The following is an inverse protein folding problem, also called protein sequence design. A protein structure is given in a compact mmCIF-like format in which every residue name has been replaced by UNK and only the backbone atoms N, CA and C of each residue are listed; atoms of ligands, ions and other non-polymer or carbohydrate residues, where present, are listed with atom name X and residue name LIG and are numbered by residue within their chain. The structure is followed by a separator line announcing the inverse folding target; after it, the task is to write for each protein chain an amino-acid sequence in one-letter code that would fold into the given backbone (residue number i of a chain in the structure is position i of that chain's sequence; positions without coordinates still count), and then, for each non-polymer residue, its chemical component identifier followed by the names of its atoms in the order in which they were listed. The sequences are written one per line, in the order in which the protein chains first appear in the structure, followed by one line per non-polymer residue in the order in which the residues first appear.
data_IF_375195020237
#
_entry.id   IF_375195020237
#
_cell.length_a   1.000
_cell.length_b   1.000
_cell.length_c   1.000
_cell.angle_alpha   90.00
_cell.angle_beta   90.00
_cell.angle_gamma   90.00
#
_symmetry.space_group_name_H-M   'P 1'
#
loop_
_entity.id
_entity.type
_entity.pdbx_description
1 polymer ?
#
# COMPACT_ATOMS: atom_id res chain seq x y z
N UNK A 1 -0.60 -69.61 -0.43
CA UNK A 1 -1.34 -68.66 -1.11
C UNK A 1 -2.09 -68.12 0.38
N UNK A 2 -2.53 -67.00 0.42
CA UNK A 2 -3.24 -65.92 1.16
C UNK A 2 -2.80 -64.95 2.11
N UNK A 3 -2.30 -63.62 1.06
CA UNK A 3 -2.31 -62.21 2.00
C UNK A 3 -2.56 -61.97 3.21
N UNK A 4 -0.96 -61.22 3.25
CA UNK A 4 -1.11 -60.14 4.33
C UNK A 4 -2.04 -58.85 3.85
N UNK A 5 -3.17 -58.20 4.13
CA UNK A 5 -3.75 -57.20 4.08
C UNK A 5 -3.20 -56.06 5.36
N UNK A 6 -1.86 -55.24 5.07
CA UNK A 6 -2.19 -54.51 5.93
C UNK A 6 -3.00 -52.96 5.25
N UNK A 7 -3.92 -52.89 6.24
CA UNK A 7 -4.07 -51.32 5.98
C UNK A 7 -3.46 -50.36 6.46
N UNK A 8 -2.44 -49.38 5.56
CA UNK A 8 -2.33 -48.57 5.83
C UNK A 8 -3.36 -46.90 5.67
N UNK A 9 -4.28 -47.08 7.02
CA UNK A 9 -4.43 -45.63 6.77
C UNK A 9 -4.08 -44.08 6.43
N UNK A 10 -3.36 -43.58 5.56
CA UNK A 10 -2.89 -42.55 5.57
C UNK A 10 -4.06 -41.55 5.67
N UNK A 11 -3.60 -40.67 6.76
CA UNK A 11 -4.59 -39.14 7.08
C UNK A 11 -3.88 -38.56 5.84
N UNK A 12 -4.13 -37.92 4.97
CA UNK A 12 -3.90 -37.04 4.09
C UNK A 12 -4.16 -35.99 5.38
N UNK A 13 -3.40 -34.84 5.85
CA UNK A 13 -3.03 -34.02 6.54
C UNK A 13 -3.34 -33.01 5.35
N UNK A 14 -3.81 -32.65 4.78
CA UNK A 14 -4.31 -31.39 3.71
C UNK A 14 -4.03 -29.92 4.76
N UNK A 15 -2.96 -30.10 4.91
CA UNK A 15 -2.58 -28.51 5.33
C UNK A 15 -3.01 -27.53 4.85
N UNK A 16 -4.45 -26.95 5.35
CA UNK A 16 -4.79 -25.54 4.55
C UNK A 16 -3.65 -24.36 4.54
N UNK A 17 -2.73 -24.30 3.73
CA UNK A 17 -2.09 -23.23 3.45
C UNK A 17 -2.65 -22.58 3.13
N UNK A 18 -3.00 -21.49 4.67
CA UNK A 18 -3.68 -20.05 4.56
C UNK A 18 -2.63 -19.42 3.57
N UNK A 19 -3.16 -18.78 2.50
CA UNK A 19 -1.98 -17.65 1.72
C UNK A 19 -2.37 -16.84 2.70
N UNK A 20 -0.97 -16.60 2.79
CA UNK A 20 -0.59 -15.18 3.54
C UNK A 20 -0.45 -14.17 2.51
N UNK A 21 -1.93 -13.34 2.67
CA UNK A 21 -2.46 -12.46 1.99
C UNK A 21 -1.63 -10.95 2.69
N UNK A 22 -1.13 -10.45 2.00
CA UNK A 22 -0.14 -8.65 2.31
C UNK A 22 -1.25 -8.10 2.28
N UNK A 23 -1.33 -7.29 3.80
CA UNK A 23 -2.54 -6.36 3.82
C UNK A 23 -1.92 -5.19 2.90
N UNK A 24 -2.59 -4.42 2.65
CA UNK A 24 -2.07 -3.16 2.02
C UNK A 24 -3.19 -1.80 2.30
N UNK A 25 -2.70 -0.78 3.33
CA UNK A 25 -2.85 0.27 3.52
C UNK A 25 -3.00 1.18 2.44
N UNK A 26 -3.81 1.76 1.99
CA UNK A 26 -4.00 2.65 0.86
C UNK A 26 -4.51 4.50 1.17
N UNK A 27 -4.18 4.99 0.50
CA UNK A 27 -4.49 6.80 0.64
C UNK A 27 -4.92 6.73 -1.24
N UNK A 28 -5.98 6.51 -1.18
CA UNK A 28 -6.55 6.81 -2.94
C UNK A 28 -7.29 7.98 -3.09
N UNK A 29 -6.75 8.73 -4.52
CA UNK A 29 -7.61 9.50 -4.87
C UNK A 29 -7.67 9.34 -6.43
N UNK A 30 -8.19 9.11 -7.27
CA UNK A 30 -8.89 8.92 -8.65
C UNK A 30 -7.39 9.22 -9.24
N UNK A 31 -6.96 10.72 -9.37
CA UNK A 31 -5.71 10.81 -9.91
C UNK A 31 -4.69 11.02 -8.99
N UNK A 32 -3.22 10.87 -9.56
CA UNK A 32 -1.74 11.25 -8.89
C UNK A 32 -1.24 12.48 -9.97
N UNK A 33 -1.46 12.55 -11.06
CA UNK A 33 -1.05 13.65 -12.10
C UNK A 33 -2.06 14.30 -12.20
N UNK A 34 -2.38 15.43 -11.50
CA UNK A 34 -3.12 16.21 -11.90
C UNK A 34 -3.13 17.50 -12.74
N UNK A 35 -3.83 17.85 -13.63
CA UNK A 35 -3.56 18.83 -14.79
C UNK A 35 -4.05 20.58 -13.86
N UNK A 36 -4.76 20.05 -13.11
CA UNK A 36 -5.08 21.37 -12.41
C UNK A 36 -5.45 21.32 -10.74
N UNK A 37 -5.30 22.55 -10.53
CA UNK A 37 -5.76 22.09 -8.80
C UNK A 37 -7.13 21.94 -8.79
N UNK A 38 -7.42 21.86 -7.26
CA UNK A 38 -8.93 21.63 -7.17
C UNK A 38 -9.35 20.97 -6.04
N UNK A 39 -10.58 20.83 -5.54
CA UNK A 39 -10.59 19.48 -4.62
C UNK A 39 -10.99 18.12 -5.18
N UNK A 40 -10.42 17.18 -4.10
CA UNK A 40 -10.34 15.99 -4.86
C UNK A 40 -10.62 15.45 -3.16
N UNK A 41 -11.10 14.16 -3.22
CA UNK A 41 -11.43 13.27 -2.42
C UNK A 41 -10.60 12.38 -1.93
N UNK A 42 -9.71 11.68 -0.58
CA UNK A 42 -9.13 10.90 -0.39
C UNK A 42 -9.54 9.73 0.47
N UNK A 43 -9.24 8.61 0.15
CA UNK A 43 -10.00 7.32 1.24
C UNK A 43 -8.83 6.82 1.83
N UNK A 44 -8.60 6.54 2.91
CA UNK A 44 -7.89 5.44 3.69
C UNK A 44 -8.74 4.42 4.07
N UNK A 45 -8.03 3.06 3.25
CA UNK A 45 -8.92 1.61 3.43
C UNK A 45 -7.67 0.89 3.50
N UNK A 46 -7.69 -0.04 4.45
CA UNK A 46 -6.76 -1.19 4.75
C UNK A 46 -7.43 -2.20 3.86
N UNK A 47 -6.73 -3.14 3.13
CA UNK A 47 -7.55 -4.30 2.52
C UNK A 47 -6.87 -5.10 1.36
N UNK A 48 -7.22 -5.66 0.83
CA UNK A 48 -6.62 -6.79 -0.48
C UNK A 48 -6.78 -6.02 -2.09
N UNK A 49 -6.06 -5.19 -3.02
CA UNK A 49 -6.62 -4.47 -3.74
C UNK A 49 -6.51 -5.15 -5.12
N UNK A 50 -5.48 -6.23 -5.06
CA UNK A 50 -6.51 -7.57 -6.56
C UNK A 50 -7.71 -8.29 -6.68
N UNK A 51 -8.04 -8.71 -5.20
CA UNK A 51 -8.90 -9.21 -5.01
C UNK A 51 -10.23 -8.64 -4.84
N UNK A 52 -9.64 -7.11 -4.32
CA UNK A 52 -11.07 -6.48 -3.69
C UNK A 52 -11.44 -7.83 -2.15
N UNK A 53 -11.00 -8.40 -1.72
CA UNK A 53 -11.22 -9.23 -0.17
C UNK A 53 -11.52 -8.37 0.35
N UNK A 54 -10.68 -9.09 1.98
CA UNK A 54 -11.00 -8.60 2.96
C UNK A 54 -10.78 -7.25 3.40
N UNK A 55 -11.66 -6.20 3.82
CA UNK A 55 -11.43 -4.78 4.37
C UNK A 55 -10.98 -5.17 5.62
N UNK A 56 -9.84 -4.39 6.49
CA UNK A 56 -10.00 -4.71 7.99
C UNK A 56 -10.01 -3.30 8.63
N UNK A 57 -10.67 -3.48 9.65
CA UNK A 57 -11.06 -2.52 10.43
C UNK A 57 -9.98 -1.48 10.62
N UNK A 58 -9.86 -0.41 10.18
CA UNK A 58 -8.94 0.55 10.52
C UNK A 58 -9.38 1.04 11.90
N UNK A 59 -8.43 1.30 12.67
CA UNK A 59 -8.35 2.29 14.28
C UNK A 59 -8.32 3.91 13.72
N UNK A 60 -8.10 4.19 15.00
CA UNK A 60 -8.04 5.73 14.76
C UNK A 60 -6.67 6.24 14.46
N UNK A 61 -6.89 6.45 12.98
CA UNK A 61 -5.42 7.20 12.88
C UNK A 61 -4.33 7.94 13.55
N UNK A 62 -2.77 7.41 13.92
CA UNK A 62 -1.63 8.27 14.94
C UNK A 62 -1.39 9.32 14.66
N UNK A 63 -1.33 9.30 13.41
CA UNK A 63 -0.92 10.41 12.28
C UNK A 63 -1.70 10.69 10.91
N UNK A 64 -2.45 11.56 10.37
CA UNK A 64 -2.24 11.88 9.43
C UNK A 64 -1.98 12.96 8.85
N UNK A 65 -0.85 13.10 7.21
CA UNK A 65 -0.39 14.57 7.46
C UNK A 65 -0.36 14.66 5.76
N UNK A 66 0.16 15.63 5.13
CA UNK A 66 0.91 16.32 4.15
C UNK A 66 1.97 17.72 4.42
N UNK A 67 3.10 16.79 3.48
CA UNK A 67 3.93 17.85 2.94
C UNK A 67 3.76 18.13 1.51
N UNK A 68 3.62 19.44 1.72
CA UNK A 68 4.12 20.48 0.39
C UNK A 68 4.86 20.84 -0.04
N UNK A 69 5.59 20.65 -1.24
CA UNK A 69 6.79 21.10 -1.70
C UNK A 69 6.20 21.89 -3.10
N UNK A 70 6.88 23.05 -3.54
CA UNK A 70 6.80 23.59 -5.27
C UNK A 70 7.69 24.12 -5.53
N UNK A 71 7.95 23.99 -6.82
CA UNK A 71 9.67 24.52 -7.02
C UNK A 71 10.93 24.64 -5.99
N UNK A 72 11.13 25.71 -5.97
CA UNK A 72 12.38 25.49 -4.98
C UNK A 72 11.91 26.03 -3.26
N UNK A 73 10.60 25.85 -3.23
CA UNK A 73 10.06 26.28 -1.97
C UNK A 73 10.54 25.69 -0.60
N UNK A 74 10.67 25.92 0.81
CA UNK A 74 11.00 24.64 1.93
C UNK A 74 9.38 23.57 1.54
N UNK A 75 9.41 22.56 1.92
CA UNK A 75 8.26 21.90 1.94
C UNK A 75 7.85 22.06 3.33
N UNK A 76 6.10 22.53 3.42
CA UNK A 76 5.60 22.77 4.32
C UNK A 76 4.77 21.45 4.97
N UNK A 77 5.22 20.85 5.92
CA UNK A 77 4.24 19.85 6.75
C UNK A 77 2.91 20.41 6.68
N UNK A 78 1.78 19.76 7.01
CA UNK A 78 0.28 20.41 7.53
C UNK A 78 -0.66 19.15 8.09
N UNK A 79 -0.70 18.90 8.86
CA UNK A 79 -1.32 17.85 10.16
C UNK A 79 -2.85 18.12 9.28
N UNK A 80 -3.90 16.78 9.18
CA UNK A 80 -4.82 16.45 8.35
C UNK A 80 -5.30 15.38 9.60
N UNK A 81 -5.31 14.97 10.35
CA UNK A 81 -6.00 13.79 11.38
C UNK A 81 -7.10 14.52 11.96
N UNK A 82 -7.35 15.63 11.95
CA UNK A 82 -8.95 16.25 12.38
C UNK A 82 -9.50 16.92 11.28
N UNK A 83 -9.03 16.47 10.09
CA UNK A 83 -10.05 16.46 8.80
C UNK A 83 -10.71 15.01 8.52
N UNK A 84 -10.30 13.89 9.09
CA UNK A 84 -10.60 12.71 9.10
C UNK A 84 -12.31 12.43 9.26
N UNK A 85 -13.26 11.90 8.46
CA UNK A 85 -14.26 11.50 9.10
C UNK A 85 -14.15 9.92 8.82
N UNK A 86 -14.98 9.10 9.93
CA UNK A 86 -14.79 7.72 9.62
C UNK A 86 -16.03 7.19 8.54
N UNK A 87 -16.03 6.56 7.89
CA UNK A 87 -16.70 5.73 7.21
C UNK A 87 -16.62 4.03 6.62
N UNK A 88 -17.64 3.53 6.50
CA UNK A 88 -17.60 1.84 6.25
C UNK A 88 -17.29 1.81 4.63
N UNK A 89 -16.34 0.45 4.43
CA UNK A 89 -16.43 0.54 3.14
C UNK A 89 -16.11 -1.06 2.68
N UNK A 90 -17.41 -0.91 1.28
CA UNK A 90 -17.52 -2.53 1.27
C UNK A 90 -16.59 -3.08 0.44
N UNK A 91 -16.20 -3.94 0.55
CA UNK A 91 -15.30 -4.70 -0.85
C UNK A 91 -16.39 -6.21 -1.45
N UNK A 92 -15.84 -7.13 -1.45
CA UNK A 92 -16.38 -8.32 -2.24
C UNK A 92 -16.99 -9.02 -1.43
N UNK A 93 -15.50 -9.23 -0.08
CA UNK A 93 -16.49 -10.19 0.81
C UNK A 93 -16.84 -9.66 2.32
N UNK A 94 -16.44 -8.10 2.56
CA UNK A 94 -17.41 -7.39 3.83
C UNK A 94 -17.08 -6.04 3.90
N UNK A 95 -17.80 -5.73 5.02
CA UNK A 95 -17.38 -4.17 5.15
C UNK A 95 -16.54 -4.24 6.06
N UNK A 96 -15.98 -3.47 6.01
CA UNK A 96 -14.92 -2.57 7.03
C UNK A 96 -14.37 -1.26 7.43
N UNK A 97 -13.98 -0.58 8.92
CA UNK A 97 -14.13 0.54 8.61
C UNK A 97 -12.43 1.38 8.22
N UNK A 98 -13.11 2.79 7.58
CA UNK A 98 -11.89 3.48 6.92
C UNK A 98 -12.72 4.69 7.17
N UNK A 99 -11.10 5.97 6.65
CA UNK A 99 -11.43 6.87 6.72
C UNK A 99 -11.35 7.81 5.15
N UNK A 100 -12.25 9.12 5.50
CA UNK A 100 -11.94 9.63 4.19
C UNK A 100 -11.64 11.51 4.70
N UNK A 101 -11.16 12.34 3.65
CA UNK A 101 -11.17 13.26 3.85
C UNK A 101 -11.40 13.96 2.20
N UNK A 102 -11.72 15.62 2.45
CA UNK A 102 -11.12 16.16 1.19
C UNK A 102 -10.10 17.01 1.10
N UNK A 103 -9.08 17.28 -0.21
CA UNK A 103 -8.13 18.20 0.22
C UNK A 103 -8.50 18.93 -1.62
N UNK A 104 -7.85 20.22 -1.26
CA UNK A 104 -7.52 21.54 -1.97
C UNK A 104 -6.11 21.62 -2.53
N UNK A 105 -6.18 21.26 -3.83
CA UNK A 105 -5.09 21.27 -4.23
C UNK A 105 -4.75 22.56 -4.93
N UNK A 106 -2.96 22.61 -4.81
CA UNK A 106 -2.79 23.87 -5.99
C UNK A 106 -1.72 23.41 -6.64
N UNK A 107 -0.80 24.47 -7.16
CA UNK A 107 0.04 23.49 -8.23
C UNK A 107 1.69 23.37 -7.28
N UNK A 108 2.27 22.02 -7.09
CA UNK A 108 3.24 21.13 -6.79
C UNK A 108 2.93 19.85 -6.22
N UNK A 109 4.11 19.20 -5.35
CA UNK A 109 3.65 17.72 -5.01
C UNK A 109 3.11 17.85 -3.74
N UNK A 110 2.29 17.14 -3.49
CA UNK A 110 2.02 16.67 -1.99
C UNK A 110 1.91 15.24 -1.78
N UNK A 111 2.75 15.36 -0.91
CA UNK A 111 3.14 13.15 0.14
C UNK A 111 2.35 13.34 0.89
N UNK A 112 1.38 12.72 0.72
CA UNK A 112 0.37 12.40 2.25
C UNK A 112 1.04 11.01 2.92
N UNK A 113 0.85 11.23 3.99
CA UNK A 113 1.29 10.15 4.84
C UNK A 113 0.50 9.76 5.89
N UNK A 114 0.17 8.41 5.94
CA UNK A 114 -0.41 7.85 7.23
C UNK A 114 0.50 7.10 8.09
N UNK A 115 0.61 7.31 9.38
CA UNK A 115 0.68 6.25 10.51
C UNK A 115 -0.67 5.91 11.43
N UNK A 116 -1.04 4.41 10.64
CA UNK A 116 -2.63 3.96 11.43
C UNK A 116 -1.74 3.95 12.96
N UNK A 117 -3.13 3.08 13.56
CA UNK A 117 -3.03 2.31 14.49
C UNK A 117 -2.71 0.90 14.15
N UNK A 118 -2.25 0.33 15.38
CA UNK A 118 -1.55 -1.30 14.50
C UNK A 118 -3.08 -2.28 14.31
N UNK A 119 -3.08 -2.81 13.57
CA UNK A 119 -4.27 -3.57 13.38
C UNK A 119 -3.89 -5.52 13.82
N UNK A 120 -5.24 -5.88 14.24
CA UNK A 120 -4.66 -7.09 15.01
C UNK A 120 -5.40 -8.06 14.09
N UNK A 121 -4.14 -9.02 13.28
CA UNK A 121 -4.28 -10.15 12.24
C UNK A 121 -4.74 -11.13 13.10
N UNK A 122 -5.87 -11.50 13.49
CA UNK A 122 -6.27 -12.81 14.02
C UNK A 122 -5.61 -13.81 13.29
N UNK A 123 -6.02 -14.32 11.98
CA UNK A 123 -5.15 -15.38 11.39
C UNK A 123 -3.43 -15.56 11.68
N UNK A 124 -2.97 -14.35 11.77
CA UNK A 124 -1.42 -14.82 12.02
C UNK A 124 -1.09 -14.73 13.50
N UNK A 125 -1.53 -13.82 14.52
CA UNK A 125 -1.56 -13.83 15.65
C UNK A 125 -0.39 -12.66 16.15
N UNK A 126 -0.37 -11.89 15.07
CA UNK A 126 0.50 -10.63 15.17
C UNK A 126 -0.18 -8.85 14.77
N UNK A 127 0.53 -8.07 15.25
CA UNK A 127 -0.34 -7.00 14.74
C UNK A 127 0.45 -6.38 13.32
N UNK A 128 -0.28 -5.36 12.78
CA UNK A 128 0.26 -5.15 11.33
C UNK A 128 0.06 -2.98 11.48
N UNK A 129 1.29 -3.01 11.15
CA UNK A 129 1.72 -1.26 10.94
C UNK A 129 2.13 -0.76 9.92
N UNK A 130 1.03 -0.41 8.79
CA UNK A 130 1.71 -0.10 7.42
C UNK A 130 1.87 1.72 7.28
N UNK A 131 2.90 1.92 7.66
CA UNK A 131 3.33 3.35 7.34
C UNK A 131 2.85 3.64 5.51
N UNK A 132 1.71 4.25 5.14
CA UNK A 132 1.83 4.51 3.94
C UNK A 132 2.16 5.86 3.43
N UNK A 133 2.47 6.52 1.87
CA UNK A 133 2.89 7.28 1.60
C UNK A 133 2.64 7.39 -0.20
N UNK A 134 2.08 8.79 -0.45
CA UNK A 134 1.08 8.39 -1.36
C UNK A 134 1.55 10.07 -2.21
N UNK A 135 2.17 10.39 -3.26
CA UNK A 135 2.34 11.62 -3.66
C UNK A 135 1.63 12.20 -4.69
N UNK A 136 0.81 13.04 -4.95
CA UNK A 136 0.14 14.14 -5.97
C UNK A 136 1.09 14.87 -6.33
N UNK A 137 0.89 14.89 -7.91
CA UNK A 137 1.35 16.13 -8.19
C UNK A 137 0.37 16.98 -8.86
N UNK A 138 0.32 18.53 -9.01
CA UNK A 138 -0.03 19.06 -9.53
C UNK A 138 0.45 20.08 -10.43
N UNK A 139 0.22 19.88 -12.08
CA UNK A 139 0.60 20.79 -13.25
C UNK A 139 1.89 20.57 -13.92
N UNK A 140 2.21 19.13 -13.09
CA UNK A 140 3.29 18.95 -14.08
C UNK A 140 4.81 19.66 -12.62
N UNK A 141 4.55 20.02 -11.93
CA UNK A 141 5.45 21.51 -11.61
C UNK A 141 6.51 20.59 -10.41
N UNK A 142 7.70 21.26 -10.45
CA UNK A 142 8.46 20.57 -9.87
C UNK A 142 8.49 20.46 -8.52
N UNK A 143 8.80 19.25 -7.45
CA UNK A 143 9.15 19.49 -6.25
C UNK A 143 9.92 18.62 -5.63
N UNK A 144 9.42 18.20 -4.18
CA UNK A 144 10.74 17.16 -3.35
C UNK A 144 10.15 15.90 -3.39
N UNK A 145 9.75 15.54 -4.15
CA UNK A 145 8.80 13.58 -4.19
C UNK A 145 10.10 13.04 -4.11
N UNK A 146 11.34 13.21 -3.98
CA UNK A 146 12.72 12.10 -3.76
C UNK A 146 13.32 12.33 -2.73
N UNK A 147 12.64 13.46 -1.56
CA UNK A 147 12.99 13.32 -0.04
C UNK A 147 12.55 12.74 1.00
N UNK A 148 13.17 11.80 1.91
CA UNK A 148 12.51 11.69 2.75
C UNK A 148 11.56 11.97 3.91
N UNK A 149 10.45 11.88 3.90
CA UNK A 149 9.42 12.38 4.59
C UNK A 149 9.70 12.30 6.13
N UNK A 150 10.35 11.05 6.77
CA UNK A 150 10.57 10.88 8.06
C UNK A 150 9.88 9.79 8.66
N UNK A 151 9.19 9.31 8.18
CA UNK A 151 8.81 8.54 8.98
C UNK A 151 9.28 7.01 9.58
N UNK A 152 9.11 6.69 10.30
CA UNK A 152 9.87 5.33 10.83
C UNK A 152 10.21 4.46 10.20
N UNK A 153 9.33 4.09 9.29
CA UNK A 153 9.00 2.77 8.13
C UNK A 153 8.88 3.94 6.64
N UNK A 154 9.76 4.00 5.45
CA UNK A 154 9.70 4.64 4.47
C UNK A 154 9.72 4.15 3.33
N UNK A 155 9.32 4.67 2.49
CA UNK A 155 10.22 3.83 1.14
C UNK A 155 9.99 5.21 0.40
N UNK A 156 11.14 5.37 0.22
CA UNK A 156 11.53 6.80 -0.73
C UNK A 156 12.07 6.53 -2.22
N UNK A 157 10.84 7.13 -2.95
CA UNK A 157 10.99 6.66 -4.45
C UNK A 157 12.15 7.34 -5.40
N UNK A 158 12.97 6.42 -5.65
CA UNK A 158 14.42 7.07 -6.69
C UNK A 158 13.48 7.32 -8.36
N UNK A 159 12.18 7.20 -8.81
CA UNK A 159 11.31 7.50 -9.94
C UNK A 159 10.18 8.30 -9.34
N UNK A 160 9.90 9.61 -10.30
CA UNK A 160 8.46 9.86 -9.76
C UNK A 160 7.41 8.75 -9.78
N UNK A 161 6.61 8.73 -8.38
CA UNK A 161 5.11 7.52 -8.73
C UNK A 161 4.20 8.21 -9.57
N UNK A 162 3.89 9.10 -9.77
CA UNK A 162 2.80 9.95 -10.78
C UNK A 162 3.04 9.53 -12.47
N UNK A 163 4.55 9.88 -12.59
CA UNK A 163 4.60 9.90 -14.07
C UNK A 163 5.17 8.86 -14.86
N UNK A 164 5.01 7.81 -14.71
CA UNK A 164 5.39 5.89 -14.86
C UNK A 164 4.73 6.17 -16.17
N UNK A 165 4.94 5.64 -17.31
CA UNK A 165 4.45 5.12 -18.21
C UNK A 165 4.23 3.26 -17.48
N UNK A 166 3.52 2.50 -18.51
CA UNK A 166 3.56 0.95 -18.89
C UNK A 166 5.17 1.01 -19.25
N UNK A 167 5.14 -0.36 -18.87
CA UNK A 167 6.70 -0.49 -19.49
C UNK A 167 7.90 0.23 -18.89
N UNK A 168 7.66 1.11 -17.86
CA UNK A 168 8.64 1.69 -17.25
C UNK A 168 9.18 1.04 -16.29
N UNK A 169 10.07 1.49 -15.51
CA UNK A 169 10.64 0.61 -14.21
C UNK A 169 10.12 1.81 -12.95
N UNK A 170 9.96 1.62 -12.12
CA UNK A 170 9.80 2.08 -10.76
C UNK A 170 10.82 2.08 -9.72
N UNK A 171 11.70 1.87 -9.14
CA UNK A 171 12.83 1.98 -7.90
C UNK A 171 12.20 2.85 -6.63
N UNK A 172 12.41 2.14 -5.84
CA UNK A 172 12.60 2.74 -4.15
C UNK A 172 13.67 2.01 -3.80
N UNK A 173 13.77 3.16 -2.39
CA UNK A 173 14.64 2.64 -1.26
C UNK A 173 14.03 2.06 -0.05
N UNK A 174 14.25 1.55 0.23
CA UNK A 174 13.35 1.41 2.05
C UNK A 174 14.72 1.41 2.64
N UNK A 175 13.88 2.58 3.68
CA UNK A 175 14.12 2.88 4.91
C UNK A 175 13.52 2.59 6.06
N UNK A 176 14.32 2.05 7.39
CA UNK A 176 14.15 1.91 8.73
C UNK A 176 14.77 2.95 9.27
N UNK A 177 14.49 4.08 10.40
CA UNK A 177 14.65 5.09 10.70
C UNK A 177 15.44 5.84 10.34
N UNK A 178 15.68 6.08 8.69
CA UNK A 178 16.22 6.70 7.98
C UNK A 178 17.70 6.19 7.05
N UNK A 179 17.58 5.03 7.37
CA UNK A 179 18.37 4.13 7.38
C UNK A 179 18.34 3.02 5.77
N UNK A 180 19.04 2.65 4.82
CA UNK A 180 18.50 1.94 4.15
C UNK A 180 18.43 0.56 4.78
N UNK A 181 17.31 -0.20 4.40
CA UNK A 181 16.96 -1.45 4.80
C UNK A 181 17.67 -2.69 3.90
N UNK A 182 18.57 -3.75 3.43
CA UNK A 182 19.70 -4.37 2.73
C UNK A 182 18.55 -5.23 2.85
N UNK A 183 18.31 -6.50 1.60
CA UNK A 183 17.03 -7.03 1.49
C UNK A 183 15.95 -7.30 2.05
N UNK A 184 15.03 -5.70 2.07
CA UNK A 184 14.30 -6.03 2.51
C UNK A 184 13.28 -6.80 1.45
N UNK A 185 12.15 -7.52 2.06
CA UNK A 185 11.36 -7.86 1.17
C UNK A 185 10.20 -6.88 0.95
N UNK A 186 9.84 -6.92 -0.33
CA UNK A 186 8.54 -6.24 -0.84
C UNK A 186 7.53 -6.50 -1.80
N UNK A 187 6.84 -6.64 -1.11
CA UNK A 187 5.37 -6.91 -1.82
C UNK A 187 4.78 -6.05 -2.77
N UNK A 188 3.76 -6.67 -4.05
CA UNK A 188 3.93 -6.02 -4.83
C UNK A 188 2.26 -6.35 -5.13
N UNK A 189 1.18 -5.12 -5.44
CA UNK A 189 -0.07 -5.45 -5.42
C UNK A 189 -0.55 -4.66 -6.62
N UNK A 190 -1.43 -5.02 -7.55
CA UNK A 190 -2.18 -3.83 -8.73
C UNK A 190 -3.31 -4.02 -8.28
N UNK A 191 -3.91 -2.60 -8.18
CA UNK A 191 -5.56 -2.27 -7.86
C UNK A 191 -6.41 -2.70 -8.81
N UNK A 192 -6.72 -4.14 -8.51
CA UNK A 192 -7.27 -5.09 -9.80
C UNK A 192 -8.68 -4.18 -10.07
N UNK A 193 -9.59 -3.74 -8.78
CA UNK A 193 -10.81 -3.75 -8.80
C UNK A 193 -10.76 -2.37 -8.20
N UNK A 194 -11.22 -1.76 -9.42
CA UNK A 194 -11.84 0.21 -9.22
C UNK A 194 -12.25 0.69 -7.67
N UNK A 195 -11.90 1.51 -6.79
CA UNK A 195 -12.11 2.00 -6.05
C UNK A 195 -13.59 3.28 -6.15
N UNK A 196 -15.08 2.79 -5.80
CA UNK A 196 -16.27 3.69 -6.04
C UNK A 196 -16.32 4.56 -5.27
N UNK A 197 -15.82 5.49 -5.07
CA UNK A 197 -16.03 6.75 -4.48
C UNK A 197 -17.13 7.09 -3.25
N UNK A 198 -18.26 7.56 -4.47
CA UNK A 198 -19.61 8.11 -4.22
C UNK A 198 -19.98 6.64 -3.61
N UNK A 199 -19.92 5.34 -3.35
CA UNK A 199 -20.48 4.20 -2.52
C UNK A 199 -20.06 3.48 -1.39
N UNK A 200 -18.35 4.06 -1.76
CA UNK A 200 -17.57 3.78 -0.40
C UNK A 200 -17.13 1.86 -0.82
N UNK A 201 -17.00 1.58 -2.12
CA UNK A 201 -16.53 0.48 -2.23
C UNK A 201 -15.47 -0.27 -3.24
N UNK A 202 -15.07 -1.11 -3.59
CA UNK A 202 -14.53 -1.34 -4.78
C UNK A 202 -16.06 -1.86 -6.01
N UNK A 203 -15.47 -1.56 -7.47
CA UNK A 203 -16.36 -2.39 -8.37
C UNK A 203 -16.21 -4.12 -8.07
N UNK A 204 -17.06 -4.41 -8.81
CA UNK A 204 -17.05 -5.72 -8.93
C UNK A 204 -16.46 -6.51 -9.39
N UNK A 205 -16.51 -5.99 -11.01
CA UNK A 205 -15.12 -6.21 -11.66
C UNK A 205 -14.19 -5.98 -11.95
N UNK A 206 -13.15 -6.98 -12.15
CA UNK A 206 -12.17 -6.89 -12.12
C UNK A 206 -11.25 -6.15 -13.32
N UNK A 207 -10.28 -5.65 -13.38
CA UNK A 207 -9.41 -5.27 -14.36
C UNK A 207 -8.79 -6.28 -15.33
N UNK A 208 -8.34 -7.46 -14.85
CA UNK A 208 -7.38 -8.47 -15.01
C UNK A 208 -7.35 -9.77 -13.99
N UNK A 209 -7.04 -10.93 -14.66
CA UNK A 209 -7.68 -12.68 -13.95
C UNK A 209 -6.07 -12.65 -13.95
N UNK A 210 -5.39 -13.30 -12.48
CA UNK A 210 -4.08 -13.95 -12.46
C UNK A 210 -4.49 -15.41 -12.75
N UNK A 211 -3.39 -15.58 -13.13
CA UNK A 211 -3.05 -17.02 -13.72
C UNK A 211 -2.71 -18.43 -13.08
N UNK A 212 -2.55 -17.46 -11.31
CA UNK A 212 -2.10 -18.48 -9.96
C UNK A 212 -2.17 -16.85 -9.31
N UNK A 213 -2.43 -17.57 -7.71
CA UNK A 213 -2.10 -16.53 -6.73
C UNK A 213 -1.06 -15.92 -6.53
N UNK A 214 0.11 -16.61 -7.10
CA UNK A 214 1.45 -15.78 -6.94
C UNK A 214 1.76 -14.64 -7.64
N UNK A 215 0.72 -14.29 -8.64
CA UNK A 215 0.28 -13.40 -9.62
C UNK A 215 -0.41 -12.13 -9.01
N UNK A 216 -1.04 -12.68 -7.49
CA UNK A 216 -2.08 -11.59 -7.28
C UNK A 216 -1.42 -11.08 -6.47
N UNK A 217 0.06 -12.02 -5.49
CA UNK A 217 0.89 -11.31 -4.57
C UNK A 217 1.99 -11.38 -5.27
N UNK A 218 3.04 -10.51 -5.83
CA UNK A 218 4.30 -11.08 -5.93
C UNK A 218 5.18 -10.49 -5.17
N UNK A 219 6.65 -11.00 -5.14
CA UNK A 219 7.55 -10.10 -3.86
C UNK A 219 8.68 -10.30 -5.05
N UNK A 220 9.64 -9.23 -4.45
CA UNK A 220 10.85 -8.83 -4.50
C UNK A 220 12.02 -8.46 -3.72
N UNK A 221 12.82 -8.60 -3.53
CA UNK A 221 14.19 -8.25 -2.47
C UNK A 221 14.78 -7.05 -2.70
N UNK A 222 15.27 -6.03 -1.79
CA UNK A 222 15.85 -5.03 -2.29
C UNK A 222 17.86 -5.26 -2.35
N UNK A 223 18.64 -4.47 -3.03
CA UNK A 223 19.42 -4.62 -2.81
C UNK A 223 20.09 -4.44 -1.62
N UNK A 224 21.59 -4.19 -1.58
CA UNK A 224 22.42 -3.72 -0.65
C UNK A 224 22.12 -2.46 -0.23
N UNK A 225 21.57 -1.98 -1.11
CA UNK A 225 21.85 -0.83 -0.63
C UNK A 225 19.76 0.29 0.24
N UNK A 226 19.06 -0.87 -0.20
CA UNK A 226 17.82 -1.11 0.17
C UNK A 226 17.36 -1.08 -0.81
N UNK A 227 17.34 -1.01 -1.94
CA UNK A 227 17.01 -0.59 -3.34
C UNK A 227 16.00 -1.46 -4.54
N UNK A 228 14.86 -1.75 -4.00
CA UNK A 228 14.20 -2.54 -5.16
C UNK A 228 13.92 -1.98 -6.18
N UNK A 229 13.55 -2.99 -7.72
CA UNK A 229 13.53 -2.55 -8.93
C UNK A 229 12.21 -3.24 -9.52
N UNK A 230 11.16 -2.70 -9.69
CA UNK A 230 9.86 -3.53 -10.47
C UNK A 230 9.59 -2.81 -11.65
N UNK A 231 9.54 -3.65 -12.67
CA UNK A 231 8.69 -3.39 -14.25
C UNK A 231 7.64 -3.54 -14.48
N UNK A 232 6.70 -2.38 -14.87
CA UNK A 232 5.73 -1.82 -14.73
C UNK A 232 4.43 -2.44 -15.75
N UNK A 233 3.85 -3.46 -15.41
CA UNK A 233 3.21 -4.49 -17.41
C UNK A 233 2.34 -3.60 -17.54
N UNK A 234 1.51 -2.81 -16.63
CA UNK A 234 -0.33 -2.02 -17.10
C UNK A 234 -0.18 -0.88 -16.25
N UNK A 235 -1.12 -0.26 -17.49
CA UNK A 235 -1.35 1.15 -16.14
C UNK A 235 -2.34 0.88 -15.21
N UNK A 236 -2.31 2.47 -14.42
CA UNK A 236 -2.93 1.97 -13.13
C UNK A 236 -2.16 1.99 -11.99
N UNK A 237 -2.78 1.39 -10.32
CA UNK A 237 -1.84 2.09 -9.56
C UNK A 237 -1.90 0.69 -8.60
N UNK A 238 -0.32 0.89 -8.09
CA UNK A 238 0.44 -0.20 -8.21
C UNK A 238 1.36 0.25 -6.31
N UNK A 239 0.77 -0.50 -5.64
CA UNK A 239 1.43 -0.95 -4.21
C UNK A 239 2.74 -1.62 -4.13
N UNK A 240 3.27 -0.81 -3.46
CA UNK A 240 4.99 -1.91 -2.58
C UNK A 240 4.42 -1.92 -1.15
N UNK A 241 5.16 -2.76 -0.90
CA UNK A 241 5.04 -2.79 1.02
C UNK A 241 6.52 -3.77 1.27
N UNK A 242 7.09 -3.17 2.11
CA UNK A 242 8.70 -3.88 2.76
C UNK A 242 8.09 -3.81 4.03
N UNK A 243 8.06 -5.28 4.18
CA UNK A 243 7.44 -5.75 5.56
C UNK A 243 8.66 -5.89 6.79
N UNK A 244 7.84 -5.90 7.70
CA UNK A 244 8.52 -6.61 9.05
C UNK A 244 9.98 -5.73 9.05
N UNK A 245 10.18 -4.11 8.87
CA UNK A 245 11.31 -4.00 8.91
C UNK A 245 11.45 -3.50 10.24
N UNK A 246 11.41 -3.74 11.49
CA UNK A 246 11.94 -3.66 12.75
C UNK A 246 10.97 -4.90 13.63
N UNK A 247 12.03 -6.32 13.42
CA UNK A 247 11.47 -7.67 13.86
C UNK A 247 10.95 -7.76 15.32
N UNK A 248 11.44 -6.77 16.15
CA UNK A 248 11.77 -6.75 17.94
C UNK A 248 10.86 -5.43 17.88
N UNK A 249 10.00 -5.46 17.17
CA UNK A 249 8.85 -4.20 17.81
C UNK A 249 7.71 -5.13 18.39
N UNK A 250 7.12 -4.75 19.80
CA UNK A 250 6.04 -5.10 20.25
C UNK A 250 5.08 -3.89 20.45
N UNK A 251 3.66 -4.62 20.58
CA UNK A 251 2.55 -3.41 20.18
C UNK A 251 1.71 -4.58 21.28
N UNK A 252 1.29 -3.89 22.44
CA UNK A 252 0.38 -4.44 23.33
C UNK A 252 1.03 -6.06 23.80
N UNK A 253 2.55 -5.62 24.03
CA UNK A 253 2.96 -7.25 24.38
C UNK A 253 3.10 -8.49 23.34
N UNK A 254 2.75 -8.48 22.15
CA UNK A 254 2.51 -9.25 21.02
C UNK A 254 3.70 -8.75 19.79
N UNK A 255 3.81 -9.51 18.87
CA UNK A 255 4.57 -8.57 17.82
C UNK A 255 3.98 -7.82 17.07
N UNK A 256 4.44 -6.92 16.29
CA UNK A 256 3.85 -6.07 15.78
C UNK A 256 4.91 -5.86 14.26
N UNK A 257 4.22 -6.34 12.94
CA UNK A 257 4.94 -5.82 11.78
C UNK A 257 5.14 -4.33 11.55
N UNK A 258 6.60 -4.00 11.12
CA UNK A 258 6.21 -2.35 10.77
C UNK A 258 6.47 -2.46 9.33
N UNK A 259 5.92 -1.79 8.30
CA UNK A 259 5.54 -2.18 7.24
C UNK A 259 6.12 -0.75 7.10
N UNK A 260 6.58 -0.23 5.47
CA UNK A 260 6.56 0.58 4.71
C UNK A 260 5.81 0.63 3.62
N UNK A 261 5.07 1.56 2.96
CA UNK A 261 3.83 1.35 2.00
C UNK A 261 4.13 2.83 0.94
N UNK A 262 4.30 2.01 0.03
CA UNK A 262 4.24 3.56 -1.53
C UNK A 262 3.14 3.13 -2.28
N UNK A 263 2.30 3.82 -2.97
CA UNK A 263 1.75 3.30 -4.31
C UNK A 263 2.35 4.49 -5.09
N UNK A 264 2.18 4.51 -7.01
CA UNK A 264 2.48 4.80 -7.77
C UNK A 264 1.19 4.58 -8.50
N UNK A 265 0.88 5.45 -9.77
CA UNK A 265 0.20 5.67 -10.89
C UNK A 265 0.94 5.55 -12.12
N UNK A 266 0.42 4.32 -12.95
CA UNK A 266 1.13 4.38 -14.70
C UNK A 266 0.42 4.44 -15.20
N UNK A 267 0.60 5.22 -16.54
CA UNK A 267 -0.52 5.42 -17.26
C UNK A 267 -0.08 4.64 -19.17
N UNK A 268 -0.60 4.37 -19.63
CA UNK A 268 -0.65 3.88 -21.43
C UNK A 268 -0.02 5.16 -22.16
N UNK A 269 0.71 4.87 -22.94
CA UNK A 269 1.03 6.20 -24.22
C UNK A 269 0.21 5.75 -25.16
N UNK A 270 -0.58 6.31 -25.55
CA UNK A 270 -1.54 6.16 -27.09
C UNK A 270 -1.09 6.75 -28.24
#
# INVERSE_FOLDING_TARGET
MKKFASLMAGAVILGSAAVASAHFQMIYTPEMAMTKGGEAPLKLVFTHPFEAGHTMDMGTPEQFYVVRSRGENEPKKTDLKDTLKPITWTSLTNDGKAWETTYKFRGGDYAFCLIPEPYWEEGDGFYIKQNTKVIVNVGGEPGAWSEPVGMPTEIVPLAKPYDRWTGNVFQGQVLFDGKPVPGAEVEIEFMNHKPMLDKNAFAKEGEVEAPQDAFVLQTIFADENGVFTFGIPRAGWWGFAALDLDPDYQYKGKKCSRDAVIWIQAKDMK
#
